data_IF_251384352530
#
_entry.id   IF_251384352530
#
_cell.length_a   1.000
_cell.length_b   1.000
_cell.length_c   1.000
_cell.angle_alpha   90.00
_cell.angle_beta   90.00
_cell.angle_gamma   90.00
#
_symmetry.space_group_name_H-M   'P 1'
#
loop_
_entity.id
_entity.type
_entity.pdbx_description
1 polymer ?
#
# COMPACT_ATOMS: atom_id res chain seq x y z
N UNK A 1 70.79 9.37 9.77
CA UNK A 1 71.05 7.88 10.45
C UNK A 1 69.69 7.01 9.94
N UNK A 2 69.30 6.27 8.96
CA UNK A 2 68.24 5.95 8.89
C UNK A 2 68.45 4.36 9.17
N UNK A 3 67.01 3.59 9.46
CA UNK A 3 66.87 2.60 10.09
C UNK A 3 65.00 1.80 9.16
N UNK A 4 65.61 1.49 7.76
CA UNK A 4 65.20 0.09 7.50
C UNK A 4 63.58 -0.08 8.00
N UNK A 5 62.91 -0.08 6.75
CA UNK A 5 61.75 -0.45 6.36
C UNK A 5 61.83 -2.02 6.58
N UNK A 6 60.65 -2.74 6.64
CA UNK A 6 60.57 -4.23 6.47
C UNK A 6 59.32 -4.73 6.70
N UNK A 7 58.42 -4.61 4.94
CA UNK A 7 57.23 -5.29 5.14
C UNK A 7 56.26 -5.77 5.49
N UNK A 8 54.77 -5.76 6.11
CA UNK A 8 53.85 -6.00 6.07
C UNK A 8 52.92 -6.41 5.03
N UNK A 9 52.60 -7.18 4.12
CA UNK A 9 51.66 -7.38 3.19
C UNK A 9 50.13 -7.22 3.72
N UNK A 10 49.61 -6.25 3.56
CA UNK A 10 48.29 -6.73 4.13
C UNK A 10 47.16 -7.50 3.26
N UNK A 11 47.53 -9.05 3.11
CA UNK A 11 46.81 -9.66 2.41
C UNK A 11 45.10 -9.60 2.55
N UNK A 12 44.70 -8.52 1.12
CA UNK A 12 43.10 -9.01 0.90
C UNK A 12 42.52 -10.59 1.46
N UNK A 13 41.88 -10.17 1.95
CA UNK A 13 41.13 -11.31 2.42
C UNK A 13 40.08 -12.36 0.98
N UNK A 14 40.52 -13.32 0.59
CA UNK A 14 40.08 -13.88 -0.76
C UNK A 14 38.75 -13.95 -0.53
N UNK A 15 38.19 -13.24 -1.76
CA UNK A 15 36.79 -13.38 -2.77
C UNK A 15 36.36 -14.72 -2.56
N UNK A 16 35.50 -15.32 -1.91
CA UNK A 16 34.80 -16.61 -1.85
C UNK A 16 34.37 -16.88 -3.57
N UNK A 17 34.27 -18.29 -3.84
CA UNK A 17 34.19 -18.47 -5.48
C UNK A 17 32.82 -18.16 -5.29
N UNK A 18 32.23 -18.00 -6.32
CA UNK A 18 30.44 -17.84 -6.76
C UNK A 18 29.94 -19.37 -6.29
N UNK A 19 30.69 -20.44 -6.94
CA UNK A 19 30.60 -21.65 -6.26
C UNK A 19 30.04 -22.10 -5.00
N UNK A 20 31.05 -21.64 -4.10
CA UNK A 20 30.63 -21.58 -2.46
C UNK A 20 29.56 -20.81 -2.08
N UNK A 21 29.28 -19.76 -2.61
CA UNK A 21 28.42 -18.98 -1.94
C UNK A 21 26.79 -19.53 -2.52
N UNK A 22 26.77 -20.38 -3.74
CA UNK A 22 25.55 -20.80 -4.86
C UNK A 22 25.45 -22.32 -3.50
N UNK A 23 26.74 -23.15 -2.91
CA UNK A 23 26.32 -24.51 -2.27
C UNK A 23 25.71 -23.88 -0.98
N UNK A 24 26.33 -22.93 0.05
CA UNK A 24 25.28 -22.23 0.99
C UNK A 24 24.18 -21.75 0.62
N UNK A 25 23.95 -21.42 -0.04
CA UNK A 25 22.47 -20.95 -0.80
C UNK A 25 21.59 -21.69 -0.65
N UNK A 26 21.92 -23.17 -1.40
CA UNK A 26 21.46 -24.49 -1.66
C UNK A 26 21.06 -25.00 -0.33
N UNK A 27 22.66 -25.06 0.35
CA UNK A 27 22.00 -25.73 2.00
C UNK A 27 21.08 -24.71 2.74
N UNK A 28 21.14 -23.88 2.52
CA UNK A 28 19.62 -22.90 3.37
C UNK A 28 18.36 -23.34 2.96
N UNK A 29 18.52 -22.99 1.98
CA UNK A 29 17.08 -23.24 1.01
C UNK A 29 16.71 -24.66 1.26
N UNK A 30 17.54 -25.78 1.63
CA UNK A 30 17.53 -27.49 2.06
C UNK A 30 17.18 -27.38 3.59
N UNK A 31 17.75 -26.37 4.73
CA UNK A 31 16.99 -26.46 5.56
C UNK A 31 16.08 -25.41 6.15
N UNK A 32 15.72 -24.53 5.07
CA UNK A 32 14.32 -23.77 4.98
C UNK A 32 13.02 -24.84 4.73
N UNK A 33 13.53 -25.60 3.49
CA UNK A 33 12.55 -26.44 3.70
C UNK A 33 12.04 -27.71 4.11
N UNK A 34 13.05 -27.99 4.61
CA UNK A 34 13.09 -28.93 5.80
C UNK A 34 12.55 -29.56 7.26
N UNK A 35 11.83 -28.65 7.52
CA UNK A 35 11.06 -29.06 8.79
C UNK A 35 9.75 -29.35 8.73
N UNK A 36 9.87 -30.44 8.78
CA UNK A 36 8.47 -31.69 8.71
C UNK A 36 8.67 -31.86 10.21
N UNK A 37 8.30 -30.69 10.56
CA UNK A 37 8.17 -30.65 12.48
C UNK A 37 7.50 -32.27 12.68
N UNK A 38 8.64 -32.71 13.89
CA UNK A 38 7.83 -34.34 14.37
C UNK A 38 6.88 -33.45 15.16
N UNK A 39 5.51 -33.84 15.51
CA UNK A 39 4.80 -33.43 16.53
C UNK A 39 5.07 -33.56 17.79
N UNK A 40 5.27 -32.38 18.02
CA UNK A 40 6.25 -32.02 19.77
C UNK A 40 4.76 -30.87 19.70
N UNK A 41 4.04 -32.19 21.05
CA UNK A 41 3.14 -31.48 21.90
C UNK A 41 3.00 -30.50 22.60
N UNK A 42 3.86 -29.44 21.71
CA UNK A 42 3.86 -27.66 22.92
C UNK A 42 2.50 -27.70 23.72
N UNK A 43 2.51 -27.64 24.89
CA UNK A 43 1.50 -27.11 25.28
C UNK A 43 1.11 -25.69 24.71
N UNK A 44 0.48 -25.40 23.93
CA UNK A 44 -0.06 -23.61 23.52
C UNK A 44 -0.21 -23.03 25.35
N UNK A 45 0.27 -22.05 25.45
CA UNK A 45 0.05 -21.15 26.44
C UNK A 45 -0.34 -19.67 25.66
N UNK A 46 -1.90 -19.63 26.34
CA UNK A 46 -2.14 -18.17 25.98
C UNK A 46 -2.04 -17.05 26.26
N UNK A 47 -1.87 -15.75 25.51
CA UNK A 47 -1.49 -14.62 26.02
C UNK A 47 -1.75 -13.97 27.81
N UNK A 48 -2.38 -14.47 28.35
CA UNK A 48 -3.21 -14.85 30.03
C UNK A 48 -2.24 -16.16 30.39
N UNK A 49 -1.46 -16.50 30.26
CA UNK A 49 -0.57 -17.59 30.94
C UNK A 49 -1.15 -18.90 30.97
N UNK A 50 -2.74 -19.13 30.56
CA UNK A 50 -3.43 -20.54 30.46
C UNK A 50 -2.91 -21.31 29.39
N UNK A 51 -2.48 -22.53 30.12
CA UNK A 51 -2.06 -23.43 29.09
C UNK A 51 -3.55 -24.16 28.63
N UNK A 52 -3.57 -23.77 27.34
CA UNK A 52 -4.33 -24.13 26.00
C UNK A 52 -4.29 -25.80 26.00
N UNK A 53 -5.22 -26.63 27.07
CA UNK A 53 -4.39 -28.59 25.88
C UNK A 53 -4.28 -28.18 24.94
N UNK A 54 -3.48 -30.03 24.85
CA UNK A 54 -2.97 -30.63 23.67
C UNK A 54 -3.90 -30.60 22.10
N UNK A 55 -5.21 -30.43 22.59
CA UNK A 55 -6.20 -30.75 21.66
C UNK A 55 -6.86 -29.77 20.76
N UNK A 56 -6.21 -28.16 21.19
CA UNK A 56 -6.68 -27.61 20.06
C UNK A 56 -5.54 -27.53 19.10
N UNK A 57 -5.95 -27.57 17.44
CA UNK A 57 -5.57 -27.40 17.07
C UNK A 57 -5.21 -26.20 16.40
N UNK A 58 -4.07 -25.58 16.97
CA UNK A 58 -3.12 -24.32 16.88
C UNK A 58 -2.35 -24.18 15.88
N UNK A 59 -2.79 -23.40 14.65
CA UNK A 59 -2.15 -23.25 13.76
C UNK A 59 -1.28 -21.96 14.14
N UNK A 60 -0.18 -22.39 13.73
CA UNK A 60 0.66 -21.80 14.18
C UNK A 60 1.55 -21.25 12.91
N UNK A 61 1.81 -19.81 12.81
CA UNK A 61 1.73 -19.00 11.76
C UNK A 61 3.44 -18.43 11.96
N UNK A 62 4.58 -18.67 11.06
CA UNK A 62 5.71 -17.89 11.55
C UNK A 62 5.31 -16.07 11.21
N UNK A 63 4.96 -15.60 12.32
CA UNK A 63 5.64 -14.00 12.35
C UNK A 63 7.03 -13.60 12.02
N UNK A 64 6.81 -12.83 10.82
CA UNK A 64 8.10 -11.80 10.19
C UNK A 64 8.37 -10.64 11.17
N UNK A 65 9.42 -10.89 12.13
CA UNK A 65 9.81 -9.54 12.57
C UNK A 65 10.34 -8.42 12.09
N UNK A 66 11.07 -9.07 10.79
CA UNK A 66 11.90 -8.35 9.97
C UNK A 66 10.95 -7.21 8.83
N UNK A 67 9.64 -7.45 8.99
CA UNK A 67 8.41 -6.67 8.20
C UNK A 67 7.64 -6.55 8.80
N UNK A 68 7.11 -5.84 10.46
CA UNK A 68 5.50 -5.99 10.91
C UNK A 68 4.88 -5.56 10.08
N UNK A 69 4.55 -5.85 9.59
CA UNK A 69 2.95 -5.56 9.09
C UNK A 69 2.49 -5.08 10.28
N UNK A 70 2.83 -3.60 10.73
CA UNK A 70 2.03 -3.01 12.51
C UNK A 70 0.28 -3.11 12.17
N UNK A 71 -0.26 -4.00 10.55
CA UNK A 71 -1.85 -3.63 11.03
C UNK A 71 -2.00 -5.33 10.56
N UNK A 72 -2.90 -5.75 11.91
CA UNK A 72 -3.20 -7.05 11.82
C UNK A 72 -4.51 -7.04 10.79
N UNK A 73 -4.58 -8.62 10.37
CA UNK A 73 -5.72 -8.89 9.38
C UNK A 73 -7.17 -8.33 9.26
N UNK A 74 -7.41 -8.89 10.85
CA UNK A 74 -8.78 -7.88 10.97
C UNK A 74 -8.63 -6.20 10.74
N UNK A 75 -7.62 -5.36 11.12
CA UNK A 75 -7.90 -4.47 10.58
C UNK A 75 -7.83 -4.36 9.52
N UNK A 76 -6.91 -4.87 8.19
CA UNK A 76 -6.75 -4.64 6.75
C UNK A 76 -8.32 -5.03 6.31
N UNK A 77 -8.98 -6.18 7.16
CA UNK A 77 -10.62 -6.92 6.64
C UNK A 77 -11.66 -5.86 7.05
N UNK A 78 -11.08 -4.67 8.03
CA UNK A 78 -12.32 -3.74 8.45
C UNK A 78 -11.95 -2.47 7.46
N UNK A 79 -10.76 -2.27 6.98
CA UNK A 79 -10.25 -0.89 5.95
C UNK A 79 -11.34 -1.19 4.65
N UNK A 80 -10.93 -2.46 4.19
CA UNK A 80 -11.43 -2.94 3.38
C UNK A 80 -13.13 -2.78 3.23
N UNK A 81 -13.91 -3.02 4.32
CA UNK A 81 -15.23 -2.68 4.21
C UNK A 81 -15.38 -1.49 4.28
N UNK A 82 -14.44 -0.50 5.22
CA UNK A 82 -14.54 0.74 5.23
C UNK A 82 -14.94 1.23 3.60
N UNK A 83 -13.66 0.81 2.64
CA UNK A 83 -13.52 1.38 1.25
C UNK A 83 -14.64 0.96 0.28
N UNK A 84 -15.24 -0.33 0.71
CA UNK A 84 -16.43 -0.78 -0.23
C UNK A 84 -17.69 0.47 0.15
N UNK A 85 -17.58 0.47 1.61
CA UNK A 85 -19.17 1.52 1.92
C UNK A 85 -18.93 2.70 0.90
N UNK A 86 -17.72 3.38 0.92
CA UNK A 86 -17.29 4.45 1.09
C UNK A 86 -17.47 4.39 -0.81
N UNK A 87 -17.56 3.27 -1.95
CA UNK A 87 -17.31 3.50 -2.84
C UNK A 87 -18.85 3.34 -3.65
N UNK A 88 -19.33 2.56 -2.42
CA UNK A 88 -20.91 2.73 -2.75
C UNK A 88 -21.69 4.26 -2.34
N UNK A 89 -21.22 4.75 -1.64
CA UNK A 89 -21.92 6.00 -0.98
C UNK A 89 -21.12 7.33 -2.59
N UNK A 90 -20.01 6.97 -2.39
CA UNK A 90 -19.69 7.70 -3.72
C UNK A 90 -20.00 7.54 -4.90
N UNK A 91 -20.60 6.42 -5.60
CA UNK A 91 -20.56 5.98 -6.97
C UNK A 91 -22.47 7.34 -7.13
N UNK A 92 -23.52 7.33 -6.13
CA UNK A 92 -24.38 8.23 -6.33
C UNK A 92 -23.76 9.61 -6.33
N UNK A 93 -23.01 10.35 -5.38
CA UNK A 93 -22.57 11.55 -5.75
C UNK A 93 -21.77 11.76 -6.57
N UNK A 94 -20.68 10.81 -7.12
CA UNK A 94 -20.06 11.03 -8.45
C UNK A 94 -20.88 11.01 -9.21
N UNK A 95 -22.04 9.92 -9.66
CA UNK A 95 -22.97 10.56 -10.96
C UNK A 95 -23.69 11.61 -10.96
N UNK A 96 -24.14 12.05 -9.75
CA UNK A 96 -24.94 13.00 -9.90
C UNK A 96 -24.24 14.45 -10.20
N UNK A 97 -22.44 14.14 -9.79
CA UNK A 97 -21.48 16.14 -9.76
C UNK A 97 -21.21 15.55 -11.22
N UNK A 98 -21.17 14.73 -11.90
CA UNK A 98 -20.66 14.13 -13.35
C UNK A 98 -22.03 14.13 -14.44
N UNK A 99 -22.93 14.40 -13.55
CA UNK A 99 -24.37 14.25 -14.62
C UNK A 99 -24.29 12.88 -15.40
N UNK A 100 -23.91 11.63 -14.69
CA UNK A 100 -23.76 10.60 -15.62
C UNK A 100 -23.99 9.30 -14.84
N UNK A 101 -24.29 8.16 -15.51
CA UNK A 101 -24.68 6.82 -14.70
C UNK A 101 -22.96 6.60 -14.44
N UNK A 102 -22.30 6.32 -13.24
CA UNK A 102 -21.47 6.07 -12.49
C UNK A 102 -21.60 4.65 -11.81
N UNK A 103 -20.78 3.77 -12.26
CA UNK A 103 -20.79 2.40 -11.32
C UNK A 103 -19.33 1.99 -10.94
N UNK A 104 -19.32 2.03 -9.55
CA UNK A 104 -17.98 1.96 -8.96
C UNK A 104 -17.56 0.46 -8.31
N UNK A 105 -16.84 -0.06 -8.15
CA UNK A 105 -16.56 -1.06 -7.86
C UNK A 105 -15.35 -1.02 -7.06
N UNK A 106 -14.95 -1.70 -5.98
CA UNK A 106 -13.39 -1.85 -4.88
C UNK A 106 -12.77 -3.07 -5.55
N UNK A 107 -11.50 -2.31 -5.75
CA UNK A 107 -10.72 -3.94 -6.58
C UNK A 107 -9.98 -4.65 -5.45
N UNK A 108 -9.10 -3.80 -4.85
CA UNK A 108 -8.05 -4.14 -4.11
C UNK A 108 -7.28 -3.20 -3.02
N UNK A 109 -6.79 -4.15 -1.91
CA UNK A 109 -6.29 -3.16 -0.72
C UNK A 109 -4.71 -3.77 -0.81
N UNK A 110 -3.74 -2.93 -0.90
CA UNK A 110 -2.41 -3.72 -0.59
C UNK A 110 -2.03 -2.82 0.28
N UNK A 111 -0.51 -3.53 1.10
CA UNK A 111 -0.27 -2.57 1.86
C UNK A 111 1.82 -2.64 0.98
N UNK A 112 2.09 -1.55 0.32
CA UNK A 112 3.38 -1.53 -0.51
C UNK A 112 4.31 -0.55 0.12
N UNK A 113 4.97 -0.88 -0.03
CA UNK A 113 6.36 0.00 0.16
C UNK A 113 5.96 1.26 -0.55
N UNK A 114 6.43 2.47 -0.26
CA UNK A 114 6.14 4.17 -1.08
C UNK A 114 7.10 3.99 -2.08
N UNK A 115 8.26 3.48 -1.98
CA UNK A 115 8.90 3.83 -3.61
C UNK A 115 8.81 2.66 -4.58
N UNK A 116 7.62 1.41 -4.25
CA UNK A 116 6.96 0.53 -5.18
C UNK A 116 5.94 1.54 -5.72
N UNK A 117 5.06 1.97 -4.71
CA UNK A 117 4.16 2.81 -5.59
C UNK A 117 4.33 3.45 -6.43
N UNK A 118 5.26 4.70 -6.42
CA UNK A 118 6.15 5.40 -7.19
C UNK A 118 6.40 5.02 -8.62
N UNK A 119 6.70 3.60 -8.42
CA UNK A 119 7.11 3.41 -9.79
C UNK A 119 5.83 2.56 -10.41
N UNK A 120 4.72 2.59 -9.90
CA UNK A 120 3.32 1.59 -10.65
C UNK A 120 2.78 2.72 -10.97
N UNK A 121 2.75 4.55 -10.68
CA UNK A 121 2.58 5.49 -11.32
C UNK A 121 2.65 5.73 -12.70
N UNK A 122 1.56 5.87 -13.89
CA UNK A 122 1.30 6.16 -15.12
C UNK A 122 2.14 7.62 -15.32
N UNK A 123 2.77 7.61 -16.23
CA UNK A 123 3.39 8.86 -16.45
C UNK A 123 2.44 9.20 -18.23
N UNK A 124 1.33 10.12 -18.42
CA UNK A 124 1.24 10.78 -17.06
C UNK A 124 0.03 10.60 -16.31
N UNK A 125 0.22 10.81 -14.51
CA UNK A 125 -1.04 11.02 -14.26
C UNK A 125 -1.71 12.32 -13.27
N UNK A 126 -2.87 12.37 -12.84
CA UNK A 126 -3.05 13.02 -11.76
C UNK A 126 -3.02 12.73 -10.39
N UNK A 127 -1.92 13.54 -9.44
CA UNK A 127 -1.74 13.41 -8.15
C UNK A 127 -2.16 13.98 -7.25
N UNK A 128 -2.89 14.08 -6.24
CA UNK A 128 -3.41 15.11 -5.23
C UNK A 128 -2.71 14.40 -4.01
N UNK A 129 -2.48 15.91 -3.65
CA UNK A 129 -2.08 15.42 -2.03
C UNK A 129 -2.99 16.01 -1.42
N UNK A 130 -3.03 15.28 -0.16
CA UNK A 130 -3.99 16.07 0.99
C UNK A 130 -3.93 15.78 2.37
N UNK A 131 -4.30 16.56 3.28
CA UNK A 131 -3.80 16.15 4.62
C UNK A 131 -5.32 16.22 5.31
N UNK A 132 -5.31 15.36 6.15
CA UNK A 132 -6.67 15.52 7.26
C UNK A 132 -6.33 15.35 8.34
N UNK A 133 -6.77 16.51 9.23
CA UNK A 133 -6.44 17.11 10.37
C UNK A 133 -7.70 15.92 11.92
N UNK A 134 -6.92 15.21 13.14
CA UNK A 134 -5.29 15.62 13.11
C UNK A 134 -4.74 14.82 12.83
N UNK A 135 -4.55 13.17 11.45
CA UNK A 135 -3.76 12.65 11.57
C UNK A 135 -2.62 13.27 10.80
N UNK A 136 -1.41 12.49 11.35
CA UNK A 136 -0.09 13.00 10.84
C UNK A 136 0.41 12.44 10.06
N UNK A 137 0.52 13.26 8.57
CA UNK A 137 1.01 13.02 7.53
C UNK A 137 0.39 13.54 6.26
N UNK A 138 0.70 13.07 4.91
CA UNK A 138 0.26 13.77 3.73
C UNK A 138 0.00 11.96 3.25
N UNK A 139 -1.55 12.17 2.72
CA UNK A 139 -1.75 11.32 1.54
C UNK A 139 -1.70 11.73 0.33
N UNK A 140 -1.66 10.46 -0.44
CA UNK A 140 -2.35 10.97 -1.64
C UNK A 140 -3.25 10.47 -2.64
N UNK A 141 -3.79 10.87 -3.21
CA UNK A 141 -5.07 10.27 -4.68
C UNK A 141 -4.84 10.80 -5.88
N UNK A 142 -4.77 9.05 -6.56
CA UNK A 142 -4.09 9.16 -7.64
C UNK A 142 -5.66 9.09 -8.63
N UNK A 143 -5.49 9.81 -9.78
CA UNK A 143 -6.54 9.30 -10.78
C UNK A 143 -5.97 9.67 -12.35
N UNK A 144 -6.15 8.62 -13.09
CA UNK A 144 -5.91 8.38 -14.29
C UNK A 144 -6.17 9.70 -15.53
N UNK A 145 -5.58 10.48 -16.06
CA UNK A 145 -5.59 11.46 -16.56
C UNK A 145 -6.73 10.86 -17.59
N UNK A 146 -7.16 9.91 -18.45
CA UNK A 146 -8.01 9.33 -19.21
C UNK A 146 -9.07 9.79 -18.35
N UNK A 147 -9.46 9.46 -17.15
CA UNK A 147 -10.67 9.40 -16.19
C UNK A 147 -10.67 10.91 -16.21
N UNK A 148 -10.03 11.67 -15.40
CA UNK A 148 -10.00 13.28 -15.17
C UNK A 148 -10.61 14.06 -16.28
N UNK A 149 -9.87 14.20 -17.49
CA UNK A 149 -10.40 14.51 -18.74
C UNK A 149 -11.44 13.99 -19.36
N UNK A 150 -11.77 12.81 -18.79
CA UNK A 150 -13.68 12.63 -19.60
C UNK A 150 -14.89 13.32 -18.08
N UNK A 151 -14.49 13.31 -16.88
CA UNK A 151 -14.67 14.04 -15.82
C UNK A 151 -15.19 15.50 -16.53
N UNK A 152 -13.80 16.11 -16.34
CA UNK A 152 -13.71 17.49 -17.03
C UNK A 152 -14.71 17.70 -18.14
N UNK A 153 -14.96 17.06 -19.10
CA UNK A 153 -15.60 16.72 -20.26
C UNK A 153 -17.13 17.30 -19.79
N UNK A 154 -17.40 16.36 -18.95
CA UNK A 154 -19.20 15.84 -18.46
C UNK A 154 -19.33 17.04 -18.08
N UNK A 155 -17.89 18.07 -16.57
CA UNK A 155 -18.28 19.42 -16.03
C UNK A 155 -18.53 20.51 -17.35
N UNK A 156 -18.02 20.45 -18.05
CA UNK A 156 -18.59 21.12 -19.29
C UNK A 156 -19.36 21.35 -19.96
N UNK A 157 -19.91 20.42 -19.78
CA UNK A 157 -21.35 19.67 -20.66
C UNK A 157 -20.94 19.13 -21.68
N UNK A 158 -19.98 18.57 -21.86
CA UNK A 158 -19.77 17.64 -23.16
C UNK A 158 -20.19 16.24 -22.77
N UNK A 159 -19.87 15.66 -23.71
CA UNK A 159 -20.60 13.91 -24.29
C UNK A 159 -19.89 12.74 -23.15
N UNK A 160 -18.68 13.42 -22.31
CA UNK A 160 -18.07 12.70 -21.89
C UNK A 160 -17.31 11.60 -22.16
N UNK A 161 -16.91 11.83 -23.56
CA UNK A 161 -15.85 11.37 -24.44
C UNK A 161 -14.65 10.98 -23.95
N UNK A 162 -14.13 9.84 -23.89
CA UNK A 162 -12.99 8.87 -23.10
C UNK A 162 -11.50 9.61 -24.19
N UNK A 163 -11.01 10.50 -24.03
CA UNK A 163 -9.71 11.03 -24.72
C UNK A 163 -8.29 9.30 -25.38
N UNK A 164 -8.55 9.77 -26.56
CA UNK A 164 -7.63 8.67 -27.11
C UNK A 164 -6.39 8.30 -26.86
N UNK A 165 -6.07 9.57 -25.94
CA UNK A 165 -4.31 9.50 -26.03
C UNK A 165 -4.38 10.50 -24.06
N UNK A 166 -3.20 9.46 -23.10
CA UNK A 166 -3.35 10.28 -22.17
C UNK A 166 -2.86 11.68 -22.11
N UNK A 167 -2.81 12.71 -21.75
CA UNK A 167 -2.24 14.00 -21.84
C UNK A 167 -2.03 14.25 -20.03
N UNK A 168 -0.91 15.14 -20.15
CA UNK A 168 -1.17 16.30 -18.58
C UNK A 168 -2.01 17.02 -18.90
N UNK A 169 -3.14 17.07 -17.64
CA UNK A 169 -4.24 17.83 -17.87
C UNK A 169 -4.16 20.00 -17.66
N UNK A 170 -4.75 20.61 -18.44
CA UNK A 170 -4.43 22.14 -18.54
C UNK A 170 -4.43 22.89 -16.76
N UNK A 171 -4.75 23.87 -16.92
CA UNK A 171 -4.82 24.60 -15.57
C UNK A 171 -6.02 24.27 -15.25
N UNK A 172 -6.99 24.77 -16.28
CA UNK A 172 -8.82 24.91 -16.07
C UNK A 172 -9.04 23.63 -15.98
N UNK A 173 -8.22 22.33 -16.40
CA UNK A 173 -8.88 21.12 -16.39
C UNK A 173 -8.66 20.66 -14.88
N UNK A 174 -7.32 20.84 -14.07
CA UNK A 174 -6.96 20.71 -12.84
C UNK A 174 -8.10 21.22 -11.95
N UNK A 175 -8.01 22.98 -12.09
CA UNK A 175 -9.21 23.13 -11.39
C UNK A 175 -11.09 22.55 -10.74
N UNK A 176 -11.18 22.25 -12.25
CA UNK A 176 -12.30 21.53 -12.13
C UNK A 176 -12.28 20.09 -12.37
N UNK A 177 -11.43 19.42 -11.81
CA UNK A 177 -11.50 17.86 -11.30
C UNK A 177 -10.78 18.11 -9.56
N UNK A 178 -9.94 19.24 -9.43
CA UNK A 178 -10.23 19.22 -7.57
C UNK A 178 -11.05 19.06 -6.96
N UNK A 179 -12.57 19.92 -7.56
CA UNK A 179 -14.09 19.56 -6.94
C UNK A 179 -14.32 18.00 -7.00
N UNK A 180 -14.01 17.22 -7.42
CA UNK A 180 -14.12 16.17 -7.91
C UNK A 180 -13.19 15.03 -6.86
N UNK A 181 -11.80 15.49 -7.03
CA UNK A 181 -10.97 15.15 -5.61
C UNK A 181 -11.49 15.64 -4.18
N UNK A 182 -12.29 16.92 -4.09
CA UNK A 182 -12.69 17.52 -2.90
C UNK A 182 -13.75 16.52 -2.04
N UNK A 183 -14.86 16.29 -3.12
CA UNK A 183 -15.70 15.20 -3.45
C UNK A 183 -15.59 13.91 -2.53
N UNK A 184 -14.86 13.09 -3.28
CA UNK A 184 -13.67 11.99 -3.11
C UNK A 184 -13.79 12.11 -2.00
N UNK A 185 -12.52 13.07 -1.24
CA UNK A 185 -11.92 13.39 -0.06
C UNK A 185 -13.08 13.40 1.05
N UNK A 186 -14.00 14.02 0.72
CA UNK A 186 -15.37 14.03 1.51
C UNK A 186 -16.09 12.62 1.96
N UNK A 187 -16.49 11.76 1.28
CA UNK A 187 -16.93 10.31 0.76
C UNK A 187 -16.18 9.63 1.95
N UNK A 188 -15.03 9.94 1.54
CA UNK A 188 -13.89 9.13 2.24
C UNK A 188 -13.68 9.53 3.77
N UNK A 189 -13.88 10.71 4.49
CA UNK A 189 -14.09 11.28 5.49
C UNK A 189 -15.16 11.15 6.55
N UNK A 190 -16.29 10.85 5.67
CA UNK A 190 -17.45 10.48 6.09
C UNK A 190 -17.58 8.91 6.61
N UNK A 191 -16.58 8.10 6.85
CA UNK A 191 -16.52 6.39 6.35
C UNK A 191 -15.75 6.93 7.76
N UNK A 192 -15.13 7.65 8.20
CA UNK A 192 -14.58 7.70 9.72
C UNK A 192 -14.54 8.72 10.92
N UNK A 193 -15.53 8.56 10.47
CA UNK A 193 -16.20 9.82 11.72
C UNK A 193 -16.65 9.40 12.83
N UNK A 194 -16.49 7.25 13.16
CA UNK A 194 -17.06 7.08 14.78
C UNK A 194 -15.70 7.18 15.00
N UNK A 195 -14.33 7.45 14.37
CA UNK A 195 -13.28 6.95 15.01
C UNK A 195 -12.56 8.69 15.82
N UNK A 196 -12.68 9.79 15.19
CA UNK A 196 -12.77 11.10 15.13
C UNK A 196 -12.84 12.11 14.69
N UNK A 197 -13.20 13.53 14.10
CA UNK A 197 -13.68 14.43 13.39
C UNK A 197 -12.25 14.72 12.87
N UNK A 198 -12.95 14.24 11.22
CA UNK A 198 -11.67 14.78 10.08
C UNK A 198 -12.20 15.93 9.57
N UNK A 199 -10.73 16.36 9.29
CA UNK A 199 -10.73 17.67 8.19
C UNK A 199 -10.19 17.77 7.38
N UNK A 200 -10.46 17.33 5.94
CA UNK A 200 -9.49 17.36 4.39
C UNK A 200 -8.98 18.45 4.37
N UNK A 201 -7.60 18.99 3.90
CA UNK A 201 -7.16 19.74 2.49
C UNK A 201 -6.13 19.34 2.29
N UNK A 202 -6.44 19.63 0.65
CA UNK A 202 -5.78 19.50 -0.31
C UNK A 202 -4.25 20.61 -0.18
N UNK A 203 -3.31 20.16 -0.50
CA UNK A 203 -1.70 20.88 -0.21
C UNK A 203 -1.34 21.23 -1.72
#
# INVERSE_FOLDING_TARGET
MAKQNKNRELETPAALSSEEAGALMTEARKSANGFKGKNRTSAVISPEGVRLGTKLKVSVRRHDFTNPSIISEREVDRLIRLHQEMISALEAEASLFLRSEVAMKFSEMKIVDFRMVLRDLEDPTHLALFRADPLPGIGFLEISPRLALSAVNQVMGGEGQVPKAARHLTKIETDLIEEFVVLLLQAWLNQWQYETALVPSVV
#
